data_IF_914369198623
#
_entry.id   IF_914369198623
#
_cell.length_a   1.000
_cell.length_b   1.000
_cell.length_c   1.000
_cell.angle_alpha   90.00
_cell.angle_beta   90.00
_cell.angle_gamma   90.00
#
_symmetry.space_group_name_H-M   'P 1'
#
loop_
_entity.id
_entity.type
_entity.pdbx_description
1 polymer ?
#
# COMPACT_ATOMS: atom_id res chain seq x y z
N UNK A 1 3.00 -14.09 13.28
CA UNK A 1 2.34 -13.45 12.86
C UNK A 1 1.79 -13.66 11.59
N UNK A 2 0.41 -13.30 11.69
CA UNK A 2 -0.17 -13.87 10.09
C UNK A 2 0.31 -13.02 9.02
N UNK A 3 1.20 -13.34 7.73
CA UNK A 3 1.59 -12.43 6.53
C UNK A 3 0.49 -12.40 5.81
N UNK A 4 0.19 -10.82 5.93
CA UNK A 4 -0.59 -10.06 5.04
C UNK A 4 -0.31 -10.26 3.78
N UNK A 5 -0.78 -11.17 2.73
CA UNK A 5 -0.25 -11.03 1.33
C UNK A 5 -0.67 -9.86 0.84
N UNK A 6 -0.03 -8.35 0.55
CA UNK A 6 0.02 -7.90 -0.49
C UNK A 6 0.98 -7.58 -1.79
N UNK A 7 0.45 -7.94 -2.88
CA UNK A 7 0.88 -8.64 -4.31
C UNK A 7 2.16 -7.61 -4.45
N UNK A 8 2.18 -6.37 -3.93
CA UNK A 8 2.94 -5.28 -3.96
C UNK A 8 3.68 -5.30 -5.50
N UNK A 9 2.68 -5.41 -6.60
CA UNK A 9 3.37 -5.38 -7.98
C UNK A 9 4.18 -4.64 -8.22
N UNK A 10 3.38 -3.29 -8.15
CA UNK A 10 3.51 -1.78 -8.50
C UNK A 10 3.92 -1.39 -6.56
N UNK A 11 5.07 0.43 -7.01
CA UNK A 11 5.28 0.65 -5.71
C UNK A 11 4.15 2.10 -5.23
N UNK A 12 3.66 1.34 -4.10
CA UNK A 12 1.93 1.67 -3.94
C UNK A 12 1.79 1.72 -2.53
N UNK A 13 1.57 3.18 -1.83
CA UNK A 13 1.70 2.98 -0.24
C UNK A 13 0.12 3.47 0.37
N UNK A 14 -0.85 3.11 0.71
CA UNK A 14 -1.50 3.56 1.58
C UNK A 14 -1.25 4.06 2.71
N UNK A 15 -1.17 5.20 2.78
CA UNK A 15 -0.76 6.19 4.43
C UNK A 15 -2.33 6.64 5.22
N UNK A 16 -2.53 6.77 6.36
CA UNK A 16 -3.35 6.79 6.77
C UNK A 16 -3.58 7.48 8.51
N UNK A 17 -4.43 7.84 8.98
CA UNK A 17 -4.92 8.52 10.46
C UNK A 17 -5.85 7.56 10.72
N UNK A 18 -5.46 7.03 11.64
CA UNK A 18 -6.95 6.14 12.03
C UNK A 18 -6.78 6.50 13.71
N UNK A 19 -8.12 6.66 14.32
CA UNK A 19 -8.77 6.96 15.92
C UNK A 19 -10.09 6.22 15.80
N UNK A 20 -9.86 5.61 17.14
CA UNK A 20 -11.58 4.77 17.22
C UNK A 20 -11.62 5.15 18.66
N UNK A 21 -12.78 4.00 18.84
CA UNK A 21 -13.68 4.24 20.07
C UNK A 21 -13.51 2.72 20.77
N UNK A 22 -12.76 2.66 21.58
CA UNK A 22 -12.45 1.07 22.45
C UNK A 22 -13.40 1.22 23.91
N UNK A 23 -13.09 0.00 24.25
CA UNK A 23 -13.48 -0.04 26.04
C UNK A 23 -12.85 0.90 27.00
N UNK A 24 -11.67 1.50 26.28
CA UNK A 24 -10.68 2.32 27.28
C UNK A 24 -10.35 3.28 26.67
N UNK A 25 -11.80 4.18 26.02
CA UNK A 25 -11.96 5.29 25.67
C UNK A 25 -11.85 5.52 24.00
N UNK A 26 -11.04 6.76 23.71
CA UNK A 26 -10.98 7.28 22.23
C UNK A 26 -8.87 6.36 22.11
N UNK A 27 -8.74 6.19 21.16
CA UNK A 27 -7.27 5.94 21.08
C UNK A 27 -6.93 6.33 19.43
N UNK A 28 -6.38 6.75 19.63
CA UNK A 28 -5.34 7.35 18.01
C UNK A 28 -4.56 6.08 17.87
N UNK A 29 -3.95 6.11 16.39
CA UNK A 29 -3.36 4.93 15.94
C UNK A 29 -2.47 5.54 15.28
N UNK A 30 -0.53 5.67 15.57
CA UNK A 30 0.33 5.72 14.84
C UNK A 30 1.84 5.00 15.10
N UNK A 31 3.09 5.51 14.68
CA UNK A 31 3.98 4.27 14.75
C UNK A 31 4.24 3.31 13.98
N UNK A 32 3.27 2.98 13.17
CA UNK A 32 3.28 1.78 12.47
C UNK A 32 3.61 1.99 10.33
N UNK A 33 4.15 0.79 10.04
CA UNK A 33 4.73 1.40 8.64
C UNK A 33 5.03 -0.01 7.98
N UNK A 34 5.06 -0.18 6.52
CA UNK A 34 5.55 -1.88 6.37
C UNK A 34 4.14 -2.36 5.30
N UNK A 35 4.77 -3.49 4.18
CA UNK A 35 4.03 -4.21 3.46
C UNK A 35 2.70 -3.12 2.68
N UNK A 36 3.07 -2.08 2.57
CA UNK A 36 2.38 -1.12 1.71
C UNK A 36 1.67 -0.02 2.55
N UNK A 37 1.49 0.31 3.44
CA UNK A 37 0.43 0.75 4.54
C UNK A 37 1.68 1.41 5.40
N UNK A 38 1.16 2.79 6.09
CA UNK A 38 1.56 3.53 6.93
C UNK A 38 0.37 3.69 8.00
N UNK A 39 0.27 3.67 9.29
CA UNK A 39 -0.32 4.43 9.78
C UNK A 39 0.52 5.14 10.78
N UNK A 40 0.20 6.49 11.07
CA UNK A 40 0.49 7.63 11.24
C UNK A 40 -0.05 8.78 12.55
N UNK A 41 0.21 8.61 13.45
CA UNK A 41 -0.01 10.28 14.06
C UNK A 41 0.54 11.78 13.75
N UNK A 42 1.75 11.98 13.04
CA UNK A 42 2.07 12.55 12.13
C UNK A 42 2.78 12.93 10.93
N UNK A 43 1.91 13.13 9.66
CA UNK A 43 2.48 13.05 8.24
C UNK A 43 3.74 13.47 8.24
N UNK A 44 4.53 14.41 8.84
CA UNK A 44 5.77 15.07 8.84
C UNK A 44 6.69 14.48 9.62
N UNK A 45 7.84 14.88 9.61
CA UNK A 45 9.08 14.87 10.54
C UNK A 45 9.48 13.31 10.68
N UNK A 46 9.56 12.41 11.84
CA UNK A 46 10.32 11.39 11.23
C UNK A 46 9.38 10.14 11.26
N UNK A 47 8.49 10.30 11.77
CA UNK A 47 7.48 9.28 11.64
C UNK A 47 6.91 8.75 10.60
N UNK A 48 6.94 10.07 9.52
CA UNK A 48 6.73 9.40 8.37
C UNK A 48 7.73 8.78 7.40
N UNK A 49 8.52 9.63 7.74
CA UNK A 49 10.21 9.15 7.07
C UNK A 49 10.70 7.68 7.89
N UNK A 50 10.19 7.24 9.06
CA UNK A 50 10.20 6.03 10.13
C UNK A 50 9.47 4.67 9.27
N UNK A 51 8.31 5.40 8.79
CA UNK A 51 7.32 4.66 8.91
C UNK A 51 7.73 4.05 7.21
N UNK A 52 7.96 4.99 6.75
CA UNK A 52 7.81 4.66 4.80
C UNK A 52 9.41 4.02 4.63
N UNK A 53 10.15 4.05 5.15
CA UNK A 53 11.33 3.31 5.65
C UNK A 53 10.95 1.85 5.84
N UNK A 54 10.38 1.85 6.51
CA UNK A 54 10.09 0.29 6.72
C UNK A 54 9.20 -0.29 5.33
N UNK A 55 8.24 0.38 5.12
CA UNK A 55 7.87 0.01 3.15
C UNK A 55 9.04 -0.41 2.57
N UNK A 56 10.29 0.32 2.43
CA UNK A 56 11.11 0.66 1.52
C UNK A 56 12.13 -0.86 2.27
N UNK A 57 11.55 -1.99 3.12
CA UNK A 57 12.41 -2.76 4.28
C UNK A 57 13.84 -2.75 4.50
N UNK A 58 13.53 -1.24 5.09
CA UNK A 58 14.47 -1.25 6.56
C UNK A 58 14.02 -1.29 7.97
N UNK A 59 14.93 -2.05 8.35
CA UNK A 59 14.67 -2.24 10.02
C UNK A 59 15.73 -1.36 10.63
N UNK A 60 14.99 -0.87 12.26
CA UNK A 60 16.05 -0.08 13.05
C UNK A 60 16.91 -0.47 12.93
N UNK A 61 18.38 0.84 13.06
CA UNK A 61 19.83 1.04 13.19
C UNK A 61 20.24 0.39 11.84
N UNK A 62 19.77 0.95 10.87
CA UNK A 62 20.68 -0.01 9.57
C UNK A 62 21.86 0.41 9.73
N UNK A 63 22.67 -0.79 9.69
CA UNK A 63 24.41 -0.69 9.81
C UNK A 63 24.86 -0.55 11.08
N UNK A 64 24.30 -0.51 12.27
CA UNK A 64 24.52 -1.00 13.41
C UNK A 64 25.32 -2.60 13.48
N UNK A 65 26.42 -1.83 14.15
CA UNK A 65 27.34 -3.75 14.47
C UNK A 65 26.43 -4.00 15.79
N UNK A 66 27.27 -5.35 16.14
CA UNK A 66 26.97 -5.80 16.88
C UNK A 66 27.73 -7.06 17.61
N UNK A 67 28.19 -7.23 18.69
CA UNK A 67 28.92 -8.03 19.37
C UNK A 67 28.08 -8.72 20.69
N UNK A 68 28.28 -10.19 20.43
CA UNK A 68 27.44 -10.77 21.67
C UNK A 68 26.02 -10.08 21.79
N UNK A 69 25.13 -9.72 20.87
CA UNK A 69 23.73 -8.86 20.84
C UNK A 69 24.06 -7.88 21.46
N UNK A 70 25.22 -6.92 21.87
CA UNK A 70 25.34 -5.49 22.37
C UNK A 70 25.76 -4.69 21.09
N UNK A 71 25.01 -3.65 21.05
CA UNK A 71 25.11 -2.98 19.94
C UNK A 71 26.65 -2.04 19.93
N UNK A 72 27.81 -2.27 19.51
CA UNK A 72 28.73 -1.72 19.63
C UNK A 72 29.14 -0.44 18.76
N UNK A 73 28.50 -0.43 17.18
CA UNK A 73 28.75 0.77 17.06
C UNK A 73 27.67 1.33 15.77
N UNK A 74 27.17 2.51 15.30
CA UNK A 74 25.81 3.25 14.94
C UNK A 74 26.90 4.25 13.47
N UNK A 75 27.79 3.75 12.98
CA UNK A 75 28.87 4.80 12.30
C UNK A 75 27.69 4.94 10.75
N UNK A 76 27.24 3.71 10.39
CA UNK A 76 26.07 3.81 8.95
C UNK A 76 24.79 4.03 9.86
N UNK A 77 24.52 4.30 11.12
CA UNK A 77 23.12 4.11 11.45
C UNK A 77 22.70 6.20 11.97
N UNK A 78 23.88 6.69 11.22
CA UNK A 78 24.50 7.93 11.42
C UNK A 78 24.69 8.57 10.17
N UNK A 79 24.82 10.30 9.90
CA UNK A 79 25.16 10.66 8.61
C UNK A 79 27.04 10.86 9.52
N UNK A 80 27.67 10.74 8.62
CA UNK A 80 29.03 10.54 8.86
C UNK A 80 30.14 11.82 8.27
N UNK A 81 31.20 11.99 8.31
CA UNK A 81 32.18 12.51 7.09
C UNK A 81 32.32 12.03 6.06
N UNK A 82 31.76 10.89 5.82
CA UNK A 82 32.17 9.94 4.35
C UNK A 82 30.45 10.09 3.69
N UNK A 83 29.56 10.96 4.75
CA UNK A 83 27.98 10.88 4.07
C UNK A 83 28.03 12.31 2.83
N UNK A 84 27.33 12.04 1.67
CA UNK A 84 26.86 13.21 0.87
C UNK A 84 25.94 13.80 1.69
N UNK A 85 25.57 15.19 0.75
CA UNK A 85 25.06 16.28 1.09
C UNK A 85 23.96 16.11 0.31
N UNK A 86 22.27 15.84 0.76
CA UNK A 86 21.40 15.84 -0.13
C UNK A 86 21.51 17.31 -0.62
N UNK A 87 20.36 16.63 -1.95
CA UNK A 87 19.97 18.29 -2.83
C UNK A 87 18.56 18.53 -2.78
N UNK A 88 18.20 19.44 -3.10
CA UNK A 88 16.38 20.04 -3.01
C UNK A 88 16.60 20.24 -4.65
N UNK A 89 15.80 19.52 -5.68
CA UNK A 89 16.44 20.75 -6.68
C UNK A 89 15.01 21.78 -7.01
N UNK A 90 13.94 21.02 -6.73
CA UNK A 90 12.97 21.88 -7.08
C UNK A 90 13.23 23.71 -6.22
N UNK A 91 14.20 23.28 -5.60
CA UNK A 91 14.64 24.81 -4.60
C UNK A 91 15.95 25.25 -5.06
N UNK A 92 17.03 24.28 -5.69
CA UNK A 92 17.90 24.75 -6.18
C UNK A 92 18.85 24.98 -4.45
N UNK A 93 18.89 24.20 -3.62
CA UNK A 93 19.92 24.23 -2.25
C UNK A 93 20.19 22.33 -1.99
N UNK A 94 21.14 22.60 -1.47
CA UNK A 94 21.83 21.61 -0.35
C UNK A 94 20.99 21.32 0.54
N UNK A 95 20.83 20.01 1.31
CA UNK A 95 20.62 19.76 2.28
C UNK A 95 21.63 19.33 3.36
N UNK A 96 22.41 19.84 4.25
CA UNK A 96 23.65 19.34 4.99
C UNK A 96 22.49 18.47 5.79
N UNK A 97 23.75 17.34 6.22
CA UNK A 97 23.82 15.78 7.25
C UNK A 97 24.23 16.08 8.51
N UNK A 98 24.72 16.94 8.62
CA UNK A 98 24.25 17.73 10.08
C UNK A 98 23.12 18.12 11.35
N UNK A 99 23.45 17.68 11.86
CA UNK A 99 22.03 18.31 13.25
C UNK A 99 22.43 19.83 13.14
N UNK A 100 22.50 20.57 13.08
CA UNK A 100 22.20 22.23 12.74
C UNK A 100 21.40 22.43 14.06
N UNK A 101 20.71 22.57 15.01
CA UNK A 101 20.25 22.75 15.64
C UNK A 101 20.16 22.48 16.87
N UNK A 102 21.43 21.05 17.29
CA UNK A 102 21.63 20.71 17.98
C UNK A 102 22.81 21.17 18.75
N UNK A 103 23.08 21.56 19.82
CA UNK A 103 24.28 21.65 20.54
C UNK A 103 24.51 20.28 20.99
N UNK A 104 23.96 19.24 21.29
CA UNK A 104 24.73 18.25 22.45
C UNK A 104 25.37 17.61 21.19
N UNK A 105 26.95 17.64 21.55
CA UNK A 105 27.44 16.84 21.08
C UNK A 105 28.16 14.99 21.56
N UNK A 106 27.74 14.11 20.68
CA UNK A 106 27.97 13.19 21.56
C UNK A 106 29.61 12.65 22.01
N UNK A 107 29.99 11.88 22.44
CA UNK A 107 30.97 11.38 22.87
C UNK A 107 31.97 10.55 22.36
N UNK A 108 31.22 10.13 20.70
CA UNK A 108 31.88 9.43 19.80
C UNK A 108 31.84 7.96 20.25
N UNK A 109 31.85 7.77 21.50
CA UNK A 109 31.94 5.73 21.58
C UNK A 109 31.18 4.82 20.88
N UNK A 110 30.01 5.62 20.43
CA UNK A 110 28.85 4.77 19.39
C UNK A 110 29.41 4.56 18.52
N UNK A 111 31.05 5.50 17.94
CA UNK A 111 31.29 5.18 16.32
C UNK A 111 30.73 6.49 15.54
N UNK A 112 30.03 7.44 16.33
CA UNK A 112 29.25 8.78 15.68
C UNK A 112 30.11 9.75 16.23
N UNK A 113 31.29 10.23 15.85
CA UNK A 113 32.06 11.17 15.78
C UNK A 113 31.23 12.68 15.22
N UNK A 114 31.52 14.05 16.04
CA UNK A 114 31.50 15.06 15.62
C UNK A 114 31.97 15.53 14.47
N UNK A 115 31.48 16.42 13.61
CA UNK A 115 32.16 17.12 12.57
C UNK A 115 32.87 18.24 13.39
N UNK A 116 34.04 18.21 13.05
CA UNK A 116 35.12 19.18 13.92
C UNK A 116 35.35 19.81 15.09
N UNK A 117 34.19 18.19 16.39
CA UNK A 117 34.14 18.38 17.54
C UNK A 117 32.99 19.86 17.69
N UNK A 118 32.42 20.20 16.94
CA UNK A 118 31.35 21.34 16.82
C UNK A 118 30.31 21.36 16.73
N UNK A 119 29.49 20.13 15.71
CA UNK A 119 28.49 20.02 15.36
C UNK A 119 28.30 18.38 14.98
N UNK A 120 27.26 18.24 15.70
CA UNK A 120 26.96 16.67 15.63
C UNK A 120 26.16 16.13 14.19
N UNK A 121 26.42 15.41 13.61
CA UNK A 121 25.88 14.77 12.69
C UNK A 121 24.47 14.32 12.82
N UNK A 122 23.32 14.36 11.38
CA UNK A 122 22.06 14.05 11.95
C UNK A 122 21.70 12.06 12.21
N UNK A 123 20.69 11.25 12.71
CA UNK A 123 20.60 10.57 12.99
C UNK A 123 19.91 10.14 11.20
N UNK A 124 19.87 8.59 11.11
CA UNK A 124 19.13 7.98 9.80
C UNK A 124 17.90 8.22 9.98
N UNK A 125 16.74 8.23 9.57
CA UNK A 125 15.23 8.20 10.09
C UNK A 125 15.16 6.91 10.50
N UNK A 126 15.79 5.72 10.56
CA UNK A 126 15.39 4.54 11.09
C UNK A 126 15.84 4.52 12.10
N UNK A 127 16.81 5.22 13.00
CA UNK A 127 17.44 5.34 14.00
C UNK A 127 17.21 6.78 15.07
N UNK A 128 16.46 6.95 14.85
CA UNK A 128 15.82 8.50 15.94
C UNK A 128 16.17 9.64 15.19
N UNK A 129 16.55 9.70 14.26
CA UNK A 129 16.93 10.72 13.31
C UNK A 129 15.46 12.08 13.37
N UNK A 130 16.12 13.34 12.92
CA UNK A 130 15.04 14.65 12.77
C UNK A 130 15.34 15.32 11.65
N UNK A 131 14.27 16.43 12.03
CA UNK A 131 14.24 17.22 10.99
C UNK A 131 15.38 18.28 11.13
N UNK A 132 16.52 18.52 10.63
CA UNK A 132 17.87 19.26 10.59
C UNK A 132 18.01 20.07 9.30
N UNK A 133 16.33 20.75 8.84
CA UNK A 133 16.06 21.30 8.26
C UNK A 133 15.30 22.28 7.94
N UNK A 134 15.56 23.69 7.68
CA UNK A 134 14.61 25.05 7.23
C UNK A 134 13.76 24.82 6.19
N UNK A 135 14.58 24.03 5.04
CA UNK A 135 13.63 23.41 3.32
C UNK A 135 13.26 22.52 3.65
N UNK A 136 13.18 21.33 4.67
CA UNK A 136 12.74 20.12 4.68
C UNK A 136 12.09 19.53 5.85
N UNK A 137 11.01 19.25 5.85
CA UNK A 137 10.21 18.62 7.04
C UNK A 137 10.09 17.01 7.36
N UNK A 138 10.85 16.75 6.38
CA UNK A 138 11.24 14.87 6.55
C UNK A 138 12.59 14.71 7.30
N UNK A 139 12.70 14.10 7.45
CA UNK A 139 14.21 13.10 8.07
C UNK A 139 14.43 13.45 7.16
N UNK A 140 16.68 13.11 6.82
CA UNK A 140 17.25 12.66 6.17
C UNK A 140 17.81 11.20 5.85
N UNK A 141 17.76 10.19 5.03
CA UNK A 141 17.71 9.04 5.17
C UNK A 141 19.21 9.34 4.79
N UNK A 142 20.14 7.87 5.52
CA UNK A 142 21.77 7.80 5.32
C UNK A 142 21.83 7.19 3.70
N UNK A 143 23.35 7.91 3.36
CA UNK A 143 23.40 7.01 1.89
C UNK A 143 23.49 5.55 2.18
N UNK A 144 23.76 4.67 3.47
CA UNK A 144 23.76 3.90 3.67
C UNK A 144 22.46 3.45 3.31
N UNK A 145 21.33 3.48 4.00
CA UNK A 145 19.66 2.93 4.20
C UNK A 145 19.28 3.32 2.96
N UNK A 146 20.03 4.73 1.84
CA UNK A 146 19.14 4.68 0.52
C UNK A 146 19.78 3.83 -0.67
N UNK A 147 21.30 3.47 -0.28
CA UNK A 147 21.82 2.00 -1.10
C UNK A 147 21.00 0.88 -0.74
N UNK A 148 21.33 0.43 0.27
CA UNK A 148 20.84 -0.51 0.79
C UNK A 148 19.56 -1.35 0.85
N UNK A 149 18.66 -0.51 1.06
CA UNK A 149 17.21 -0.74 0.93
C UNK A 149 16.53 0.47 -0.42
N UNK A 150 16.76 1.18 -0.16
CA UNK A 150 15.80 2.74 -0.98
C UNK A 150 15.21 2.18 -2.38
N UNK A 151 16.99 2.34 -2.96
CA UNK A 151 17.18 2.74 -4.40
C UNK A 151 16.43 1.41 -5.28
N UNK A 152 17.23 0.37 -4.22
CA UNK A 152 17.07 -0.87 -4.53
C UNK A 152 15.47 -1.81 -4.47
N UNK A 153 14.68 -0.75 -3.62
CA UNK A 153 13.24 -1.62 -3.67
C UNK A 153 12.39 -0.50 -4.77
N UNK A 154 13.09 0.56 -5.74
CA UNK A 154 12.66 1.21 -6.72
C UNK A 154 12.52 0.13 -7.81
N UNK A 155 13.69 -0.38 -8.27
CA UNK A 155 14.72 -1.00 -9.55
C UNK A 155 13.76 -2.34 -10.03
N UNK A 156 13.13 -3.20 -8.32
CA UNK A 156 12.55 -4.19 -8.76
C UNK A 156 11.28 -4.29 -8.80
N UNK A 157 10.50 -3.15 -9.41
CA UNK A 157 8.85 -3.29 -8.83
C UNK A 157 8.49 -2.83 -10.17
N UNK A 158 7.53 -2.97 -10.86
CA UNK A 158 6.53 -2.71 -12.01
C UNK A 158 6.04 -1.37 -11.39
N UNK A 159 6.15 -0.57 -12.91
CA UNK A 159 5.58 0.90 -12.63
C UNK A 159 4.46 0.58 -14.01
N UNK A 160 3.07 1.79 -13.61
CA UNK A 160 2.41 1.46 -14.48
C UNK A 160 2.64 2.67 -15.97
N UNK A 161 2.17 2.03 -16.67
CA UNK A 161 2.74 2.83 -18.24
C UNK A 161 1.67 2.47 -19.51
N UNK A 162 0.86 3.51 -19.69
CA UNK A 162 -0.42 3.30 -20.18
C UNK A 162 0.42 3.67 -21.85
N UNK A 163 1.25 3.41 -21.92
CA UNK A 163 2.16 3.40 -23.47
C UNK A 163 2.37 1.92 -23.79
N UNK A 164 2.62 0.83 -22.29
CA UNK A 164 3.30 -0.50 -22.77
C UNK A 164 1.50 -1.43 -23.03
N UNK A 165 1.56 -2.11 -24.02
CA UNK A 165 0.32 -2.99 -24.77
C UNK A 165 0.39 -4.05 -22.90
N UNK A 166 1.00 -4.45 -22.05
CA UNK A 166 0.38 -4.84 -20.76
C UNK A 166 -0.12 -3.88 -20.14
N UNK A 167 0.37 -2.49 -20.19
CA UNK A 167 0.15 -1.71 -18.96
C UNK A 167 1.24 -1.57 -18.02
N UNK A 168 1.81 -2.01 -18.62
CA UNK A 168 3.70 -2.21 -17.01
C UNK A 168 4.83 -2.07 -17.99
N UNK A 169 5.66 -1.61 -16.94
CA UNK A 169 6.95 -1.30 -17.48
C UNK A 169 7.89 -2.17 -15.80
N UNK A 170 9.10 -2.62 -16.56
CA UNK A 170 10.04 -2.74 -15.51
C UNK A 170 11.53 -2.33 -15.57
N UNK A 171 12.56 -2.07 -14.52
CA UNK A 171 13.55 -1.33 -15.05
C UNK A 171 14.32 -2.25 -15.50
N UNK A 172 15.16 -2.81 -16.94
CA UNK A 172 16.18 -3.57 -16.94
C UNK A 172 17.56 -2.92 -16.80
N UNK A 173 18.41 -3.52 -15.93
CA UNK A 173 19.68 -3.05 -15.61
C UNK A 173 20.98 -3.29 -16.78
N UNK A 174 20.59 -4.31 -17.64
CA UNK A 174 21.31 -4.78 -18.52
C UNK A 174 21.26 -3.89 -19.66
N UNK A 175 20.06 -3.11 -20.00
CA UNK A 175 19.62 -2.34 -21.07
C UNK A 175 19.56 -0.66 -21.01
N UNK A 176 19.64 -0.74 -19.69
CA UNK A 176 19.17 0.60 -18.99
C UNK A 176 17.95 1.10 -19.72
N UNK A 177 17.22 0.83 -19.37
CA UNK A 177 16.02 1.27 -20.13
C UNK A 177 14.52 0.46 -19.30
N UNK A 178 13.68 1.49 -19.40
CA UNK A 178 12.46 0.81 -19.00
C UNK A 178 11.80 -0.40 -19.76
N UNK A 179 11.67 -1.30 -19.69
CA UNK A 179 10.93 -2.43 -20.65
C UNK A 179 10.00 -2.95 -20.80
N UNK A 180 9.14 -3.48 -21.40
CA UNK A 180 7.40 -4.10 -21.40
C UNK A 180 7.84 -5.36 -20.86
N UNK A 181 6.71 -5.48 -19.76
CA UNK A 181 6.48 -6.72 -18.89
C UNK A 181 5.09 -7.50 -18.80
N UNK A 182 5.03 -8.76 -18.85
CA UNK A 182 3.68 -9.22 -18.94
C UNK A 182 3.82 -9.59 -17.18
N UNK A 183 3.45 -8.91 -16.18
CA UNK A 183 3.45 -9.77 -14.84
C UNK A 183 2.75 -10.96 -14.90
N UNK A 184 2.77 -11.75 -14.36
CA UNK A 184 2.53 -13.58 -14.03
C UNK A 184 1.89 -13.19 -12.58
N UNK A 185 0.61 -13.55 -12.12
CA UNK A 185 -0.31 -13.50 -10.99
C UNK A 185 0.31 -14.74 -10.03
N UNK A 186 1.18 -14.29 -9.35
CA UNK A 186 0.85 -15.52 -8.09
C UNK A 186 0.10 -16.46 -8.01
N UNK A 187 0.38 -18.08 -7.73
CA UNK A 187 -0.57 -19.08 -7.41
C UNK A 187 -0.81 -18.73 -5.89
N UNK A 188 -2.00 -18.62 -5.23
CA UNK A 188 -2.42 -17.97 -4.43
C UNK A 188 -3.83 -18.69 -3.88
N UNK A 189 -3.83 -19.31 -2.34
CA UNK A 189 -5.35 -19.61 -1.91
C UNK A 189 -5.78 -18.42 -1.17
N UNK A 190 -4.84 -16.82 -0.66
CA UNK A 190 -5.58 -16.21 -0.30
C UNK A 190 -6.28 -14.77 -0.93
N UNK A 191 -5.82 -14.40 -2.12
CA UNK A 191 -6.01 -13.53 -3.26
C UNK A 191 -6.24 -14.05 -4.25
N UNK A 192 -7.97 -13.84 -4.65
CA UNK A 192 -8.02 -14.21 -5.75
C UNK A 192 -7.83 -12.81 -7.00
N UNK A 193 -6.69 -13.23 -7.79
CA UNK A 193 -6.67 -12.52 -8.54
C UNK A 193 -7.87 -12.24 -9.70
N UNK A 194 -8.25 -13.37 -10.29
CA UNK A 194 -9.01 -13.74 -11.33
C UNK A 194 -8.79 -13.43 -12.70
N UNK A 195 -7.34 -13.99 -12.51
CA UNK A 195 -6.68 -14.35 -14.11
C UNK A 195 -7.01 -15.00 -14.73
N UNK A 196 -7.67 -14.89 -16.30
CA UNK A 196 -7.90 -15.81 -17.43
C UNK A 196 -6.34 -16.60 -17.88
N UNK A 197 -5.43 -15.83 -18.22
CA UNK A 197 -4.50 -15.97 -18.99
C UNK A 197 -3.14 -16.04 -17.94
N UNK A 198 -3.06 -15.82 -16.79
CA UNK A 198 -2.27 -16.02 -15.60
C UNK A 198 -1.48 -14.77 -15.50
N UNK A 199 -1.66 -13.54 -16.35
CA UNK A 199 -1.32 -12.81 -15.49
C UNK A 199 -1.78 -11.16 -15.51
N UNK A 200 -1.42 -9.99 -14.89
CA UNK A 200 -2.01 -9.06 -14.23
C UNK A 200 -2.63 -8.10 -14.66
N UNK A 201 -4.10 -7.90 -14.98
CA UNK A 201 -4.97 -6.81 -15.38
C UNK A 201 -3.96 -5.70 -16.03
N UNK A 202 -4.15 -5.20 -16.81
CA UNK A 202 -3.99 -3.88 -17.42
C UNK A 202 -4.88 -2.94 -17.10
N UNK A 203 -4.41 -2.13 -17.24
CA UNK A 203 -5.43 -0.79 -16.58
C UNK A 203 -6.30 -0.55 -17.85
N UNK A 204 -7.54 -0.15 -18.01
CA UNK A 204 -8.00 0.14 -19.03
C UNK A 204 -7.88 1.79 -18.67
N UNK A 205 -7.91 2.24 -17.94
CA UNK A 205 -7.95 3.40 -17.21
C UNK A 205 -6.43 3.94 -16.26
N UNK A 206 -5.55 5.21 -17.11
CA UNK A 206 -4.79 5.15 -15.87
C UNK A 206 -4.56 6.48 -15.07
N UNK A 207 -4.98 6.57 -14.02
CA UNK A 207 -4.42 7.80 -13.11
C UNK A 207 -5.84 8.56 -13.07
N UNK A 208 -6.96 8.10 -13.12
CA UNK A 208 -8.12 8.91 -13.10
C UNK A 208 -8.69 9.31 -11.95
N UNK A 209 -9.60 10.14 -11.60
CA UNK A 209 -10.20 9.98 -10.73
C UNK A 209 -11.29 9.19 -10.58
N UNK A 210 -11.21 8.32 -9.34
CA UNK A 210 -12.10 6.90 -8.87
C UNK A 210 -13.13 6.91 -7.74
N UNK A 211 -14.02 6.16 -7.52
CA UNK A 211 -14.47 5.73 -6.61
C UNK A 211 -14.37 4.10 -6.19
N UNK A 212 -13.49 4.34 -4.82
CA UNK A 212 -13.02 2.63 -4.30
C UNK A 212 -14.06 2.09 -3.59
N UNK A 213 -14.52 1.39 -3.65
CA UNK A 213 -15.46 0.42 -3.69
C UNK A 213 -14.77 -0.85 -2.54
N UNK A 214 -15.07 -0.42 -1.16
CA UNK A 214 -14.38 -1.80 0.07
C UNK A 214 -15.41 -2.11 0.84
N UNK A 215 -14.96 -3.65 0.62
CA UNK A 215 -15.79 -4.25 1.35
C UNK A 215 -15.24 -5.64 2.22
N UNK A 216 -16.61 -6.03 2.86
CA UNK A 216 -16.47 -7.93 3.28
C UNK A 216 -17.32 -8.92 2.89
N UNK A 217 -17.08 -9.79 2.82
CA UNK A 217 -18.43 -10.59 2.56
C UNK A 217 -17.61 -12.22 2.85
N UNK A 218 -18.57 -12.98 2.80
CA UNK A 218 -18.35 -14.68 3.41
C UNK A 218 -19.46 -15.05 2.11
N UNK A 219 -19.09 -16.02 1.32
CA UNK A 219 -19.99 -16.46 0.48
C UNK A 219 -20.26 -17.79 1.10
N UNK A 220 -20.38 -18.53 2.26
CA UNK A 220 -20.58 -19.54 2.57
C UNK A 220 -22.03 -18.98 3.81
N UNK A 221 -21.82 -18.45 4.78
CA UNK A 221 -22.50 -17.69 5.37
C UNK A 221 -23.90 -16.47 4.74
N UNK A 222 -23.34 -16.65 3.65
CA UNK A 222 -24.36 -15.04 2.26
C UNK A 222 -24.38 -13.88 3.15
N UNK A 223 -22.96 -13.70 4.13
CA UNK A 223 -23.17 -12.08 5.06
C UNK A 223 -22.58 -11.40 4.19
N UNK A 224 -22.36 -10.00 3.96
CA UNK A 224 -21.90 -9.43 3.26
C UNK A 224 -21.67 -7.57 3.90
N UNK A 225 -21.00 -6.97 3.90
CA UNK A 225 -20.93 -5.19 4.05
C UNK A 225 -20.41 -4.74 2.91
N UNK A 226 -20.26 -3.31 2.44
CA UNK A 226 -20.24 -2.46 1.45
C UNK A 226 -19.67 -1.04 2.87
N UNK A 227 -18.74 -0.86 2.71
CA UNK A 227 -18.14 0.48 3.68
C UNK A 227 -18.56 1.72 2.44
N UNK A 228 -18.71 3.03 3.31
CA UNK A 228 -18.59 3.66 2.62
C UNK A 228 -17.45 4.21 1.24
N UNK A 229 -18.32 4.43 0.06
CA UNK A 229 -17.27 4.29 -0.84
C UNK A 229 -15.95 5.46 -1.01
N UNK A 230 -15.57 5.48 -1.05
CA UNK A 230 -13.51 6.10 -0.69
C UNK A 230 -13.53 6.90 -2.10
N UNK A 231 -13.26 8.24 -2.39
CA UNK A 231 -13.41 8.72 -3.42
C UNK A 231 -11.66 8.92 -3.22
N UNK A 232 -11.06 9.10 -4.74
CA UNK A 232 -10.01 9.26 -4.86
C UNK A 232 -9.79 10.06 -6.30
N UNK A 233 -8.41 11.12 -6.21
CA UNK A 233 -8.56 11.89 -7.54
C UNK A 233 -7.18 11.08 -8.44
N UNK A 234 -7.36 10.16 -8.16
CA UNK A 234 -6.10 9.07 -8.62
C UNK A 234 -6.23 7.73 -8.51
N UNK A 235 -6.43 7.13 -9.97
CA UNK A 235 -6.29 5.67 -9.39
C UNK A 235 -6.74 5.23 -10.99
N UNK A 236 -6.40 3.68 -10.73
CA UNK A 236 -6.70 2.71 -12.28
C UNK A 236 -7.54 1.94 -11.78
N UNK A 237 -8.27 2.12 -12.99
CA UNK A 237 -9.58 1.53 -13.32
C UNK A 237 -9.54 -0.18 -14.47
N UNK A 238 -9.84 -0.92 -14.41
CA UNK A 238 -9.38 -2.01 -15.10
C UNK A 238 -10.43 -2.58 -15.44
N UNK A 239 -10.96 -3.37 -16.59
CA UNK A 239 -11.87 -4.53 -17.11
C UNK A 239 -12.24 -5.42 -16.27
N UNK A 240 -12.95 -5.50 -15.28
CA UNK A 240 -13.60 -6.34 -14.22
C UNK A 240 -14.02 -7.25 -14.77
N UNK A 241 -13.83 -8.30 -14.43
CA UNK A 241 -14.56 -10.04 -14.86
C UNK A 241 -16.06 -9.98 -14.96
N UNK A 242 -16.94 -10.41 -15.90
CA UNK A 242 -18.19 -10.67 -15.06
C UNK A 242 -19.03 -11.58 -14.66
N UNK A 243 -19.84 -11.30 -13.64
CA UNK A 243 -19.85 -12.43 -13.28
C UNK A 243 -21.40 -13.51 -13.87
N UNK A 244 -20.72 -14.62 -13.72
CA UNK A 244 -21.59 -15.62 -14.13
C UNK A 244 -22.76 -15.81 -13.54
N UNK A 245 -23.81 -15.20 -13.42
CA UNK A 245 -25.31 -15.28 -12.78
C UNK A 245 -25.84 -16.58 -13.06
N UNK A 246 -25.75 -17.25 -14.11
CA UNK A 246 -26.77 -18.24 -14.63
C UNK A 246 -26.25 -19.63 -14.22
N UNK A 247 -25.01 -20.03 -13.49
CA UNK A 247 -24.48 -21.24 -13.33
C UNK A 247 -25.34 -21.80 -11.71
N UNK A 248 -25.46 -23.17 -11.98
CA UNK A 248 -26.07 -23.55 -10.66
C UNK A 248 -24.71 -23.90 -9.90
N UNK A 249 -23.79 -23.09 -10.12
CA UNK A 249 -23.13 -22.99 -8.65
C UNK A 249 -22.76 -21.83 -8.29
N UNK A 250 -21.88 -22.14 -6.51
CA UNK A 250 -21.92 -20.52 -5.98
C UNK A 250 -21.23 -19.68 -6.91
N UNK A 251 -21.43 -18.44 -6.41
CA UNK A 251 -20.94 -17.31 -7.03
C UNK A 251 -21.32 -15.85 -5.71
N UNK A 252 -20.31 -15.41 -6.35
CA UNK A 252 -20.36 -13.84 -5.47
C UNK A 252 -20.15 -12.50 -6.57
N UNK A 253 -20.97 -11.46 -6.58
CA UNK A 253 -20.54 -10.28 -7.24
C UNK A 253 -20.97 -8.99 -6.77
N UNK A 254 -20.34 -8.17 -7.64
CA UNK A 254 -20.96 -6.60 -7.49
C UNK A 254 -22.14 -6.24 -8.74
N UNK A 255 -23.23 -5.78 -8.16
CA UNK A 255 -24.09 -5.25 -9.23
C UNK A 255 -23.61 -3.50 -9.33
N UNK A 256 -23.05 -2.97 -9.94
CA UNK A 256 -22.55 -1.87 -10.44
C UNK A 256 -23.64 -1.05 -11.27
N UNK A 257 -24.70 -0.55 -10.76
CA UNK A 257 -25.43 0.76 -11.53
C UNK A 257 -24.69 1.78 -12.32
N UNK A 258 -24.71 2.30 -13.40
CA UNK A 258 -24.19 3.45 -13.71
C UNK A 258 -25.28 3.89 -14.44
N UNK A 259 -25.45 5.50 -15.18
CA UNK A 259 -26.37 6.08 -15.38
C UNK A 259 -26.86 5.61 -16.81
N UNK A 260 -26.11 4.61 -17.34
CA UNK A 260 -26.70 4.12 -18.50
C UNK A 260 -26.74 2.70 -18.98
N UNK A 261 -26.17 1.94 -17.95
CA UNK A 261 -25.98 0.53 -17.58
C UNK A 261 -25.98 0.08 -16.74
N UNK A 262 -25.64 -1.41 -16.51
CA UNK A 262 -25.57 -2.26 -15.38
C UNK A 262 -24.36 -2.93 -15.67
N UNK A 263 -23.30 -3.34 -14.54
CA UNK A 263 -22.48 -4.03 -14.52
C UNK A 263 -22.30 -5.31 -13.44
N UNK A 264 -22.66 -6.50 -13.66
CA UNK A 264 -21.97 -7.46 -12.83
C UNK A 264 -20.38 -8.04 -12.74
N UNK A 265 -19.68 -7.20 -11.40
CA UNK A 265 -18.35 -7.79 -11.20
C UNK A 265 -18.26 -8.83 -10.59
N UNK A 266 -17.83 -10.05 -10.96
CA UNK A 266 -17.30 -11.10 -10.78
C UNK A 266 -16.45 -11.23 -9.30
N UNK A 267 -16.82 -11.79 -7.79
CA UNK A 267 -16.22 -12.16 -6.36
C UNK A 267 -15.81 -13.38 -6.80
N UNK A 268 -15.24 -13.47 -5.59
CA UNK A 268 -14.67 -15.19 -5.57
C UNK A 268 -15.89 -15.71 -4.74
N UNK A 269 -15.86 -17.32 -5.34
CA UNK A 269 -17.08 -17.52 -5.27
C UNK A 269 -16.87 -18.71 -4.18
N UNK A 270 -16.05 -18.99 -3.20
CA UNK A 270 -15.38 -19.39 -2.06
C UNK A 270 -14.78 -18.60 -0.98
N UNK A 271 -14.93 -18.88 0.12
CA UNK A 271 -14.18 -18.30 1.23
C UNK A 271 -12.69 -18.37 0.79
N UNK A 272 -11.55 -17.37 0.64
CA UNK A 272 -9.97 -17.25 0.32
C UNK A 272 -9.69 -17.91 1.52
N UNK A 273 -9.69 -16.97 2.81
CA UNK A 273 -8.96 -17.33 3.93
C UNK A 273 -9.34 -16.26 5.20
N UNK A 274 -9.63 -16.86 6.35
CA UNK A 274 -10.28 -16.01 7.39
C UNK A 274 -11.61 -16.45 7.84
N UNK A 275 -12.09 -15.41 8.05
CA UNK A 275 -13.70 -15.39 8.30
C UNK A 275 -14.73 -14.95 7.11
N UNK A 276 -14.39 -14.11 6.38
CA UNK A 276 -14.84 -13.98 5.46
C UNK A 276 -13.89 -13.05 4.31
N UNK A 277 -13.77 -13.01 2.62
CA UNK A 277 -13.29 -12.38 2.07
C UNK A 277 -13.49 -10.70 2.23
N UNK A 278 -11.76 -10.10 1.48
CA UNK A 278 -12.61 -8.61 1.32
C UNK A 278 -12.58 -8.22 -0.26
N UNK A 279 -13.13 -7.12 -0.03
CA UNK A 279 -12.89 -7.04 -1.71
C UNK A 279 -12.82 -5.09 -1.64
N UNK A 280 -12.05 -4.89 -2.85
CA UNK A 280 -12.16 -3.43 -3.51
C UNK A 280 -12.02 -3.59 -4.80
N UNK A 281 -13.10 -2.55 -5.18
CA UNK A 281 -13.02 -2.71 -6.94
C UNK A 281 -13.05 -0.63 -6.89
N UNK A 282 -12.32 -0.26 -8.05
CA UNK A 282 -11.61 1.04 -8.45
C UNK A 282 -13.31 1.12 -9.87
N UNK A 283 -13.75 1.96 -9.59
CA UNK A 283 -14.92 2.49 -10.47
C UNK A 283 -14.61 3.79 -10.87
N UNK A 284 -13.89 4.49 -12.45
CA UNK A 284 -13.98 5.51 -13.18
C UNK A 284 -15.12 6.68 -12.37
N UNK A 285 -14.87 7.50 -11.90
CA UNK A 285 -15.81 8.94 -12.04
C UNK A 285 -16.91 9.08 -12.84
N UNK A 286 -15.74 9.44 -13.98
CA UNK A 286 -16.60 9.63 -15.15
C UNK A 286 -17.72 8.60 -15.66
N UNK A 287 -17.10 7.32 -15.65
CA UNK A 287 -18.57 6.28 -15.94
C UNK A 287 -19.89 6.26 -15.10
N UNK A 288 -19.89 7.74 -14.60
CA UNK A 288 -20.45 7.90 -13.34
C UNK A 288 -21.43 6.92 -12.36
N UNK A 289 -21.07 5.69 -11.67
CA UNK A 289 -21.41 5.03 -10.87
C UNK A 289 -22.61 5.23 -10.21
N UNK A 290 -23.65 5.14 -9.67
CA UNK A 290 -24.91 5.57 -9.58
C UNK A 290 -25.20 4.46 -8.26
N UNK A 291 -25.11 3.75 -8.05
CA UNK A 291 -25.21 2.35 -6.87
C UNK A 291 -24.39 1.17 -7.13
N UNK A 292 -24.09 0.38 -5.94
CA UNK A 292 -23.50 -0.83 -5.92
C UNK A 292 -23.91 -1.20 -5.00
N UNK A 293 -24.66 -2.86 -5.36
CA UNK A 293 -25.09 -4.07 -4.20
C UNK A 293 -24.18 -5.08 -4.18
N UNK A 294 -23.75 -5.36 -3.34
CA UNK A 294 -23.06 -6.72 -3.40
C UNK A 294 -24.01 -8.39 -2.85
N UNK A 295 -24.09 -9.21 -4.18
CA UNK A 295 -25.40 -10.40 -3.73
C UNK A 295 -23.94 -11.33 -3.75
N UNK A 296 -24.42 -12.37 -3.17
CA UNK A 296 -23.67 -14.35 -3.10
C UNK A 296 -24.93 -15.29 -3.31
N UNK A 297 -24.87 -15.85 -4.27
CA UNK A 297 -25.32 -17.35 -4.32
C UNK A 297 -24.79 -18.09 -3.86
N UNK A 298 -25.22 -19.36 -3.39
CA UNK A 298 -25.17 -20.85 -3.11
C UNK A 298 -25.51 -21.87 -3.87
N UNK A 299 -25.08 -22.62 -3.89
CA UNK A 299 -25.38 -23.69 -5.44
C UNK A 299 -26.56 -24.01 -5.25
N UNK A 300 -27.78 -24.27 -6.32
CA UNK A 300 -29.51 -25.14 -6.32
C UNK A 300 -28.64 -25.90 -5.42
N UNK A 301 -29.73 -26.70 -4.55
CA UNK A 301 -29.67 -28.26 -4.48
C UNK A 301 -30.54 -28.81 -5.00
N UNK A 302 -30.06 -29.79 -5.64
CA UNK A 302 -31.45 -30.64 -6.76
C UNK A 302 -32.64 -30.50 -6.30
N UNK A 303 -33.51 -30.19 -6.91
CA UNK A 303 -34.89 -29.85 -6.54
C UNK A 303 -35.84 -30.67 -5.55
N UNK A 304 -36.27 -30.64 -4.25
CA UNK A 304 -37.50 -31.19 -3.78
C UNK A 304 -37.87 -29.75 -3.22
N UNK A 305 -39.40 -29.23 -3.43
CA UNK A 305 -40.28 -28.52 -2.93
C UNK A 305 -40.17 -26.66 -3.03
N UNK A 306 -41.43 -26.42 -3.51
CA UNK A 306 -41.15 -24.74 -3.42
C UNK A 306 -41.15 -24.10 -2.16
N UNK A 307 -40.78 -23.48 -1.81
CA UNK A 307 -41.07 -21.92 -1.23
C UNK A 307 -40.44 -20.96 -1.84
N UNK A 308 -41.07 -20.11 -2.22
CA UNK A 308 -41.16 -18.64 -2.73
C UNK A 308 -39.99 -17.85 -1.28
N UNK A 309 -38.98 -18.24 -1.21
CA UNK A 309 -37.76 -17.67 -0.50
C UNK A 309 -37.11 -16.52 -1.31
N UNK A 310 -37.79 -15.06 -0.89
CA UNK A 310 -37.62 -13.85 -1.54
C UNK A 310 -36.43 -14.13 -0.32
N UNK A 311 -35.05 -14.14 -0.70
CA UNK A 311 -33.94 -14.02 0.37
C UNK A 311 -34.06 -12.27 0.11
N UNK A 312 -34.08 -12.16 1.90
CA UNK A 312 -34.08 -10.39 2.06
C UNK A 312 -33.24 -9.60 1.13
N UNK A 313 -33.62 -8.93 0.11
CA UNK A 313 -32.49 -7.98 0.04
C UNK A 313 -32.12 -7.23 0.76
N UNK A 314 -30.50 -7.48 1.16
CA UNK A 314 -29.83 -6.71 1.64
C UNK A 314 -28.97 -6.05 0.69
N UNK A 315 -29.89 -5.64 0.07
CA UNK A 315 -29.32 -4.54 -0.83
C UNK A 315 -28.96 -3.56 0.07
N UNK A 316 -27.36 -3.14 0.94
CA UNK A 316 -27.90 -1.98 1.44
C UNK A 316 -27.44 -0.81 0.42
N UNK A 317 -28.49 -0.45 -0.37
CA UNK A 317 -28.40 0.46 -1.60
C UNK A 317 -27.49 1.60 -0.59
N UNK A 318 -25.85 1.23 -0.96
CA UNK A 318 -25.17 2.55 -0.76
C UNK A 318 -25.21 3.56 -2.52
N UNK A 319 -25.93 4.84 -1.87
CA UNK A 319 -26.13 5.63 -3.39
C UNK A 319 -24.66 6.51 -2.94
N UNK A 320 -24.03 6.34 -4.28
CA UNK A 320 -22.62 6.82 -4.63
C UNK A 320 -22.67 8.73 -4.67
N UNK A 321 -23.89 9.00 -4.15
CA UNK A 321 -23.85 10.52 -4.20
C UNK A 321 -24.80 11.09 -3.18
#
# INVERSE_FOLDING_TARGET
MLSQQQPQLTQTVVTHHARGKYSNGEQTHGLSGGNGMLTLYNSVGNEFSHEIGHHYGLGHYPGSFKVDDTTTNYFWSAHHADSGWGYIGYRNKMRGNLAWQSSNLGDGKNGVLNFLKLYPYGWDAMSGGATNSSISRYTHYTGYSTFLRIQSHFTNRHVWDESSPSGYKRWNPDSRQMEVVYPKVPNSSEVWYNSADGYYLKPRLFGVPVITIIGGYDPETQQGVLYPAARSNWGNVYDLPAAQRGAEQAACWLDVQYTNRSQNVALAPHRMRGNANKLHVNLAITDQPQQVNLYCKKPMKPRNYYRHLRCLNTALPFQLL
#
